data_IF_702137014078
#
_entry.id   IF_702137014078
#
_cell.length_a   1.000
_cell.length_b   1.000
_cell.length_c   1.000
_cell.angle_alpha   90.00
_cell.angle_beta   90.00
_cell.angle_gamma   90.00
#
_symmetry.space_group_name_H-M   'P 1'
#
loop_
_entity.id
_entity.type
_entity.pdbx_description
1 polymer ?
#
# COMPACT_ATOMS: atom_id res chain seq x y z
N UNK A 1 26.21 68.77 57.53
CA UNK A 1 24.64 68.16 57.42
C UNK A 1 24.62 67.43 55.34
N UNK A 2 23.98 66.39 55.56
CA UNK A 2 24.13 65.90 53.84
C UNK A 2 24.82 65.04 53.87
N UNK A 3 25.73 64.36 54.09
CA UNK A 3 26.08 63.15 53.63
C UNK A 3 25.42 62.35 52.38
N UNK A 4 26.42 62.17 51.11
CA UNK A 4 25.53 61.39 49.96
C UNK A 4 25.21 60.05 50.50
N UNK A 5 23.31 59.47 49.56
CA UNK A 5 23.39 58.39 49.90
C UNK A 5 24.12 57.70 48.51
N UNK A 6 24.80 56.46 48.78
CA UNK A 6 25.06 55.65 47.91
C UNK A 6 24.68 54.71 47.68
N UNK A 7 24.21 54.79 46.04
CA UNK A 7 23.75 53.80 45.14
C UNK A 7 23.61 52.73 45.52
N UNK A 8 22.91 51.44 45.95
CA UNK A 8 23.07 50.27 45.94
C UNK A 8 23.36 49.26 44.92
N UNK A 9 24.49 48.68 44.81
CA UNK A 9 25.03 47.77 43.76
C UNK A 9 24.29 46.98 43.53
N UNK A 10 23.70 46.71 41.92
CA UNK A 10 23.59 45.86 41.06
C UNK A 10 23.07 44.63 41.38
N UNK A 11 22.23 43.46 41.94
CA UNK A 11 22.57 42.46 42.09
C UNK A 11 23.13 41.95 40.61
N UNK A 12 24.63 41.03 40.98
CA UNK A 12 25.18 40.30 39.97
C UNK A 12 23.99 39.40 40.02
N UNK A 13 23.65 38.47 38.52
CA UNK A 13 23.16 37.45 38.52
C UNK A 13 23.58 36.26 39.12
N UNK A 14 22.80 35.34 39.85
CA UNK A 14 23.53 34.27 40.24
C UNK A 14 24.12 33.01 39.43
N UNK A 15 25.08 32.76 39.83
CA UNK A 15 25.46 31.49 38.21
C UNK A 15 24.71 30.25 37.74
N UNK A 16 23.25 30.05 39.27
CA UNK A 16 22.45 29.63 38.51
C UNK A 16 22.04 29.98 37.08
N UNK A 17 21.27 31.32 37.06
CA UNK A 17 21.12 32.09 36.15
C UNK A 17 21.76 32.52 34.85
N UNK A 18 23.25 32.14 34.90
CA UNK A 18 24.07 31.93 33.87
C UNK A 18 24.10 30.57 33.51
N UNK A 19 23.81 29.58 34.09
CA UNK A 19 23.93 28.28 33.74
C UNK A 19 22.57 27.85 32.66
N UNK A 20 21.39 28.30 33.26
CA UNK A 20 20.42 28.21 32.55
C UNK A 20 20.21 28.98 31.38
N UNK A 21 20.51 30.31 31.39
CA UNK A 21 20.64 31.01 30.52
C UNK A 21 21.67 30.38 29.10
N UNK A 22 22.87 29.30 29.30
CA UNK A 22 23.80 28.82 28.78
C UNK A 22 23.21 27.57 28.16
N UNK A 23 22.40 27.35 29.23
CA UNK A 23 21.42 25.52 28.54
C UNK A 23 20.36 26.13 28.38
N UNK A 24 19.33 27.31 28.23
CA UNK A 24 18.80 27.88 26.93
C UNK A 24 18.66 27.92 25.72
N UNK A 25 20.05 28.48 25.50
CA UNK A 25 20.73 28.95 24.42
C UNK A 25 20.88 27.84 23.59
N UNK A 26 21.70 27.01 24.68
CA UNK A 26 22.92 25.95 23.75
C UNK A 26 21.29 24.63 23.20
N UNK A 27 20.31 24.70 24.08
CA UNK A 27 18.95 24.15 23.71
C UNK A 27 18.46 25.02 22.23
N UNK A 28 18.10 26.38 22.39
CA UNK A 28 17.65 26.90 21.28
C UNK A 28 18.66 26.78 19.68
N UNK A 29 19.77 26.20 20.14
CA UNK A 29 20.31 26.05 18.74
C UNK A 29 20.53 25.28 18.29
N UNK A 30 20.42 24.08 19.27
CA UNK A 30 20.09 22.68 18.84
C UNK A 30 18.43 22.88 17.75
N UNK A 31 17.98 23.26 18.65
CA UNK A 31 16.34 23.35 17.84
C UNK A 31 16.40 23.80 16.60
N UNK A 32 16.76 24.99 16.76
CA UNK A 32 17.19 25.54 15.25
C UNK A 32 18.20 24.90 14.07
N UNK A 33 19.00 24.26 14.81
CA UNK A 33 19.74 23.25 13.42
C UNK A 33 18.93 21.87 13.15
N UNK A 34 17.94 21.37 13.94
CA UNK A 34 16.94 20.27 13.67
C UNK A 34 15.99 20.87 12.84
N UNK A 35 15.16 21.67 13.41
CA UNK A 35 14.51 22.73 11.95
C UNK A 35 14.89 22.91 10.78
N UNK A 36 16.36 23.41 10.88
CA UNK A 36 17.06 23.76 9.44
C UNK A 36 17.39 22.19 9.25
N UNK A 37 17.66 21.46 9.63
CA UNK A 37 17.89 20.02 8.83
C UNK A 37 16.77 19.54 8.49
N UNK A 38 15.51 19.63 9.37
CA UNK A 38 14.17 18.92 8.90
C UNK A 38 13.85 19.92 7.66
N UNK A 39 13.89 21.24 7.12
CA UNK A 39 13.62 22.11 5.91
C UNK A 39 14.82 21.66 4.82
N UNK A 40 16.23 21.48 5.15
CA UNK A 40 17.04 21.23 4.43
C UNK A 40 16.21 19.70 3.25
N UNK A 41 16.25 18.68 4.65
CA UNK A 41 15.52 17.38 4.23
C UNK A 41 14.68 17.58 3.23
N UNK A 42 14.00 18.44 3.83
CA UNK A 42 12.32 18.20 2.80
C UNK A 42 12.74 19.27 1.43
N UNK A 43 13.43 19.76 0.99
CA UNK A 43 13.86 20.59 -0.03
C UNK A 43 14.58 19.95 -0.99
N UNK A 44 15.35 18.91 -0.41
CA UNK A 44 16.62 18.20 -1.04
C UNK A 44 16.20 17.30 -2.57
N UNK A 45 16.66 17.56 -4.01
CA UNK A 45 16.36 17.25 -5.18
C UNK A 45 15.36 18.15 -5.83
N UNK A 46 15.08 19.42 -5.65
CA UNK A 46 13.48 19.65 -5.95
C UNK A 46 14.28 20.65 -6.85
N UNK A 47 13.66 20.91 -8.22
CA UNK A 47 13.94 21.62 -9.12
C UNK A 47 13.00 22.72 -9.21
N UNK A 48 13.65 24.12 -9.50
CA UNK A 48 12.62 25.10 -9.88
C UNK A 48 11.64 24.79 -10.75
N UNK A 49 10.31 25.03 -10.50
CA UNK A 49 8.95 25.14 -11.03
C UNK A 49 9.41 26.21 -12.41
N UNK A 50 9.16 25.78 -13.60
CA UNK A 50 9.01 26.80 -14.56
C UNK A 50 7.55 27.22 -15.15
N UNK A 51 6.58 28.27 -14.85
CA UNK A 51 5.62 28.63 -14.85
C UNK A 51 5.56 29.14 -16.39
N UNK A 52 6.59 29.77 -16.66
CA UNK A 52 6.33 30.41 -18.21
C UNK A 52 6.43 29.57 -19.44
N UNK A 53 6.48 28.35 -19.09
CA UNK A 53 6.66 26.95 -20.42
C UNK A 53 5.36 26.50 -20.54
N UNK A 54 4.58 27.36 -21.95
CA UNK A 54 3.80 26.54 -22.50
C UNK A 54 3.53 25.04 -22.42
N UNK A 55 3.25 24.30 -22.15
CA UNK A 55 2.88 22.49 -22.45
C UNK A 55 2.76 22.32 -24.50
N UNK A 56 4.32 21.98 -25.26
CA UNK A 56 3.65 21.56 -26.12
C UNK A 56 2.14 20.68 -26.08
N UNK A 57 1.47 20.75 -27.32
CA UNK A 57 0.25 19.85 -27.44
C UNK A 57 0.68 18.56 -27.54
N UNK A 58 0.11 17.34 -26.89
CA UNK A 58 0.46 16.82 -26.41
C UNK A 58 0.13 15.33 -28.08
N UNK A 59 0.90 14.58 -28.28
CA UNK A 59 0.65 14.01 -29.50
C UNK A 59 -0.21 12.25 -28.74
N UNK A 60 -0.84 12.15 -29.96
CA UNK A 60 -1.76 10.93 -29.59
C UNK A 60 -0.96 9.82 -29.21
N UNK A 61 0.03 9.33 -29.24
CA UNK A 61 0.99 8.55 -28.14
C UNK A 61 1.51 8.81 -27.41
N UNK A 62 1.42 10.37 -26.71
CA UNK A 62 1.47 10.24 -25.70
C UNK A 62 0.37 9.98 -24.48
N UNK A 63 -0.75 10.84 -25.01
CA UNK A 63 -1.54 10.43 -24.36
C UNK A 63 -2.15 9.13 -24.29
N UNK A 64 -2.10 8.32 -25.27
CA UNK A 64 -2.13 6.59 -25.06
C UNK A 64 -1.14 6.37 -23.77
N UNK A 65 0.13 6.71 -24.23
CA UNK A 65 0.89 6.35 -22.82
C UNK A 65 0.76 7.00 -21.78
N UNK A 66 0.05 7.93 -21.64
CA UNK A 66 -0.77 8.52 -20.16
C UNK A 66 -1.91 7.34 -19.79
N UNK A 67 -1.85 6.97 -20.80
CA UNK A 67 -3.73 6.78 -20.30
C UNK A 67 -3.52 5.23 -19.65
N UNK A 68 -2.48 4.43 -20.32
CA UNK A 68 -1.67 2.99 -20.05
C UNK A 68 -0.97 3.27 -18.86
N UNK A 69 0.05 4.43 -18.28
CA UNK A 69 0.72 4.48 -16.92
C UNK A 69 -0.66 4.76 -15.80
N UNK A 70 -1.52 5.68 -16.38
CA UNK A 70 -2.58 5.66 -15.07
C UNK A 70 -3.53 4.64 -14.87
N UNK A 71 -3.65 3.25 -15.61
CA UNK A 71 -3.84 2.04 -15.57
C UNK A 71 -3.07 1.23 -14.48
N UNK A 72 -1.48 1.47 -14.98
CA UNK A 72 -0.22 0.74 -14.21
C UNK A 72 -0.21 1.68 -13.00
N UNK A 73 -0.15 2.46 -12.53
CA UNK A 73 -0.88 2.93 -11.64
C UNK A 73 -1.50 2.73 -10.52
N UNK A 74 -2.83 2.50 -11.08
CA UNK A 74 -4.39 2.44 -10.64
C UNK A 74 -4.36 3.72 -10.20
N UNK A 75 -4.55 4.67 -10.96
CA UNK A 75 -5.02 6.15 -10.63
C UNK A 75 -6.02 6.10 -10.35
N UNK A 76 -6.97 5.84 -10.76
CA UNK A 76 -8.92 5.63 -11.06
C UNK A 76 -8.88 4.79 -9.66
N UNK A 77 -8.65 3.83 -9.30
CA UNK A 77 -8.69 3.13 -7.90
C UNK A 77 -9.14 3.82 -6.45
N UNK A 78 -7.72 4.68 -6.67
CA UNK A 78 -8.11 5.97 -5.51
C UNK A 78 -8.89 7.07 -5.85
N UNK A 79 -9.11 7.54 -7.31
CA UNK A 79 -9.44 9.29 -7.44
C UNK A 79 -10.49 8.93 -8.10
N UNK A 80 -11.23 8.12 -7.52
CA UNK A 80 -12.56 7.78 -8.10
C UNK A 80 -13.90 7.05 -7.38
N UNK A 81 -14.61 8.06 -6.42
CA UNK A 81 -15.28 7.54 -5.34
C UNK A 81 -16.52 6.41 -6.21
N UNK A 82 -17.03 5.61 -5.26
CA UNK A 82 -17.93 4.58 -5.51
C UNK A 82 -19.23 5.58 -5.90
N UNK A 83 -19.52 5.25 -7.28
CA UNK A 83 -20.87 6.08 -8.38
C UNK A 83 -20.17 7.32 -8.61
N UNK A 84 -19.15 8.31 -8.28
CA UNK A 84 -18.96 9.11 -8.61
C UNK A 84 -18.28 9.57 -9.93
N UNK A 85 -17.76 10.71 -10.22
CA UNK A 85 -17.44 10.37 -11.64
C UNK A 85 -15.79 10.26 -11.50
N UNK A 86 -15.24 9.63 -13.16
CA UNK A 86 -13.85 9.15 -13.18
C UNK A 86 -12.93 10.06 -12.69
N UNK A 87 -12.31 9.71 -11.34
CA UNK A 87 -10.89 10.51 -11.61
C UNK A 87 -10.76 11.79 -10.75
N UNK A 88 -12.58 12.55 -10.27
CA UNK A 88 -13.32 13.01 -9.61
C UNK A 88 -12.48 13.33 -8.56
N UNK A 89 -12.06 12.44 -7.70
CA UNK A 89 -11.60 12.13 -6.22
C UNK A 89 -12.66 11.63 -5.33
N UNK A 90 -12.47 12.01 -3.92
CA UNK A 90 -13.52 11.98 -3.03
C UNK A 90 -13.60 10.60 -2.00
N UNK A 91 -12.73 9.62 -2.74
CA UNK A 91 -12.94 8.31 -1.75
C UNK A 91 -12.07 8.59 -0.41
N UNK A 92 -12.51 8.08 0.46
CA UNK A 92 -11.67 7.68 1.60
C UNK A 92 -10.80 6.85 1.68
N UNK A 93 -9.62 6.81 2.30
CA UNK A 93 -8.67 5.95 2.56
C UNK A 93 -8.51 6.01 4.02
N UNK A 94 -8.80 5.05 4.84
CA UNK A 94 -9.04 4.70 6.61
C UNK A 94 -7.52 4.31 6.66
N UNK A 95 -7.22 4.72 8.06
CA UNK A 95 -5.71 4.47 8.23
C UNK A 95 -5.83 4.50 9.91
N UNK A 96 -4.95 4.07 10.78
CA UNK A 96 -4.70 4.14 11.99
C UNK A 96 -4.28 5.58 12.68
N UNK A 97 -4.20 6.69 11.53
CA UNK A 97 -4.30 7.74 12.10
C UNK A 97 -5.50 8.78 11.53
N UNK A 98 -6.48 8.30 11.36
CA UNK A 98 -7.49 8.84 10.59
C UNK A 98 -7.73 8.65 9.07
N UNK A 99 -8.57 8.87 8.64
CA UNK A 99 -9.01 9.21 6.81
C UNK A 99 -8.31 10.21 6.30
N UNK A 100 -7.63 9.93 4.67
CA UNK A 100 -7.24 10.33 3.77
C UNK A 100 -8.28 10.21 2.67
N UNK A 101 -8.18 11.57 2.00
CA UNK A 101 -9.25 11.84 1.07
C UNK A 101 -8.76 11.68 -0.20
N UNK A 102 -8.80 11.15 -1.56
CA UNK A 102 -8.30 11.28 -2.89
C UNK A 102 -8.91 12.61 -3.22
N UNK A 103 -7.63 13.20 -4.13
CA UNK A 103 -8.14 14.95 -4.58
C UNK A 103 -8.49 14.57 -5.82
N UNK A 104 -9.23 15.45 -6.59
CA UNK A 104 -9.71 15.43 -8.18
C UNK A 104 -8.65 15.47 -9.13
N UNK A 105 -8.43 14.55 -10.15
CA UNK A 105 -7.22 14.71 -10.68
C UNK A 105 -7.81 15.22 -12.81
N UNK A 106 -9.02 15.63 -12.53
CA UNK A 106 -9.68 16.05 -13.84
C UNK A 106 -9.01 17.10 -13.94
N UNK A 107 -9.06 17.87 -15.42
CA UNK A 107 -8.19 19.29 -15.20
C UNK A 107 -9.53 20.55 -14.96
N UNK A 108 -10.21 20.32 -14.18
CA UNK A 108 -11.31 21.18 -13.91
C UNK A 108 -10.25 22.36 -13.00
N UNK A 109 -10.30 23.93 -13.17
CA UNK A 109 -9.51 24.71 -12.78
C UNK A 109 -9.19 24.89 -11.15
N UNK A 110 -10.83 24.43 -10.75
CA UNK A 110 -11.24 25.35 -9.08
C UNK A 110 -11.00 23.78 -8.38
N UNK A 111 -10.95 22.81 -8.48
CA UNK A 111 -11.02 21.67 -7.79
C UNK A 111 -10.21 20.37 -8.15
N UNK A 112 -9.80 20.35 -9.19
CA UNK A 112 -8.62 19.57 -10.18
C UNK A 112 -7.24 20.23 -10.34
N UNK A 113 -6.51 19.26 -11.74
CA UNK A 113 -5.57 19.78 -12.01
C UNK A 113 -5.72 20.94 -12.79
N UNK A 114 -6.75 21.65 -13.17
CA UNK A 114 -6.23 22.57 -14.91
C UNK A 114 -5.54 24.01 -14.38
N UNK A 115 -5.28 24.20 -12.86
CA UNK A 115 -3.64 25.53 -12.89
C UNK A 115 -2.87 24.84 -12.89
N UNK A 116 -2.58 23.26 -12.75
CA UNK A 116 -0.80 22.70 -12.70
C UNK A 116 -0.17 22.54 -13.53
N UNK A 117 0.80 22.86 -13.76
CA UNK A 117 1.73 22.27 -14.95
C UNK A 117 2.32 21.33 -14.90
N UNK A 118 3.45 20.53 -15.99
CA UNK A 118 4.28 19.44 -15.90
C UNK A 118 4.76 19.46 -14.70
N UNK A 119 5.83 20.20 -14.16
CA UNK A 119 6.48 20.43 -13.12
C UNK A 119 5.83 20.65 -12.01
N UNK A 120 5.12 21.11 -11.91
CA UNK A 120 3.81 20.60 -10.45
C UNK A 120 3.33 19.03 -10.23
N UNK A 121 3.54 18.62 -11.41
CA UNK A 121 2.64 17.12 -11.26
C UNK A 121 3.63 16.38 -11.30
N UNK A 122 5.01 16.72 -11.49
CA UNK A 122 6.02 15.79 -11.14
C UNK A 122 6.75 16.17 -10.09
N UNK A 123 6.52 17.57 -9.84
CA UNK A 123 7.19 17.38 -7.98
C UNK A 123 6.28 16.71 -6.90
N UNK A 124 4.76 16.59 -7.44
CA UNK A 124 3.88 15.98 -6.49
C UNK A 124 4.58 14.65 -6.48
N UNK A 125 4.54 14.06 -7.81
CA UNK A 125 4.62 12.53 -7.88
C UNK A 125 5.92 12.06 -7.59
N UNK A 126 7.11 13.04 -7.40
CA UNK A 126 8.60 12.73 -7.39
C UNK A 126 9.15 13.32 -5.95
N UNK A 127 8.26 14.33 -5.43
CA UNK A 127 8.61 14.29 -4.38
C UNK A 127 7.68 14.65 -2.92
N UNK A 128 6.38 14.47 -3.60
CA UNK A 128 5.60 14.59 -2.41
C UNK A 128 4.77 15.92 -2.17
N UNK A 129 5.23 16.34 -3.05
CA UNK A 129 4.67 18.60 -2.79
C UNK A 129 3.96 18.61 -3.85
N UNK A 130 2.41 19.57 -3.37
CA UNK A 130 1.79 20.17 -4.18
C UNK A 130 1.75 21.12 -4.61
N UNK A 131 0.64 21.52 -6.11
CA UNK A 131 1.93 23.03 -6.26
C UNK A 131 1.51 24.14 -5.58
N UNK A 132 0.68 23.86 -4.13
CA UNK A 132 0.52 25.34 -3.40
C UNK A 132 2.15 24.88 -2.55
N UNK A 133 2.85 23.78 -2.79
CA UNK A 133 3.98 23.83 -2.03
C UNK A 133 3.83 22.99 -0.67
N UNK A 134 2.44 22.63 -0.39
CA UNK A 134 2.35 21.51 0.90
C UNK A 134 3.17 20.16 0.80
N UNK A 135 3.16 19.58 2.00
CA UNK A 135 3.99 18.00 1.66
C UNK A 135 2.17 17.26 1.45
N UNK A 136 2.91 16.10 0.96
CA UNK A 136 1.46 15.41 0.48
C UNK A 136 1.66 14.04 1.43
N UNK A 137 0.51 13.46 1.96
CA UNK A 137 0.71 12.59 2.61
C UNK A 137 1.23 10.98 2.16
N UNK A 138 1.75 10.11 2.27
CA UNK A 138 2.33 9.29 1.92
C UNK A 138 1.53 7.80 1.32
N UNK A 139 0.39 8.37 2.10
CA UNK A 139 -0.77 7.07 1.37
C UNK A 139 -1.16 7.80 -0.50
N UNK A 140 -0.76 8.84 -0.36
CA UNK A 140 -0.34 8.98 -2.15
C UNK A 140 1.01 8.69 -2.26
N UNK A 141 1.33 7.73 -3.09
CA UNK A 141 2.25 6.81 -3.03
C UNK A 141 3.90 7.16 -4.18
N UNK A 142 4.16 8.24 -3.68
CA UNK A 142 5.24 9.15 -3.79
C UNK A 142 6.79 8.50 -3.25
N UNK A 143 6.80 7.93 -2.35
CA UNK A 143 7.86 6.82 -2.24
C UNK A 143 8.33 6.23 -3.14
N UNK A 144 7.19 5.27 -3.51
CA UNK A 144 6.89 4.95 -4.84
C UNK A 144 7.55 5.16 -6.19
N UNK A 145 6.50 6.48 -6.52
CA UNK A 145 6.71 7.07 -8.18
C UNK A 145 7.31 8.12 -8.09
N UNK A 146 8.24 8.05 -7.07
CA UNK A 146 9.26 8.96 -7.08
C UNK A 146 10.27 7.86 -8.26
N UNK A 147 10.17 6.67 -8.39
CA UNK A 147 11.15 5.78 -9.53
C UNK A 147 10.74 6.32 -10.95
N UNK A 148 9.19 6.90 -10.91
CA UNK A 148 8.67 7.57 -12.16
C UNK A 148 9.61 8.24 -13.36
N UNK A 149 10.13 7.93 -14.33
CA UNK A 149 10.82 8.85 -15.28
C UNK A 149 9.83 9.94 -15.51
N UNK A 150 10.76 11.33 -16.10
CA UNK A 150 10.06 12.61 -16.33
C UNK A 150 9.33 12.45 -17.90
N UNK A 151 9.25 11.86 -18.04
CA UNK A 151 8.73 11.60 -19.78
C UNK A 151 7.32 10.73 -19.54
N UNK A 152 7.50 9.84 -18.46
CA UNK A 152 6.20 9.17 -18.46
C UNK A 152 4.78 10.01 -17.59
N UNK A 153 5.82 10.85 -16.14
CA UNK A 153 5.17 11.60 -16.00
C UNK A 153 4.27 12.84 -16.32
N UNK A 154 4.95 13.11 -17.40
CA UNK A 154 4.59 14.22 -18.40
C UNK A 154 3.71 13.80 -19.08
N UNK A 155 3.13 12.56 -19.73
CA UNK A 155 2.97 11.73 -20.43
C UNK A 155 1.58 11.48 -19.70
N UNK A 156 1.64 10.86 -18.22
CA UNK A 156 0.50 10.81 -17.38
C UNK A 156 -0.48 12.28 -17.05
N UNK A 157 0.09 13.46 -17.00
CA UNK A 157 -0.17 14.43 -16.73
C UNK A 157 -0.75 15.36 -18.34
N UNK A 158 -0.50 14.78 -19.35
CA UNK A 158 -0.87 15.33 -20.75
C UNK A 158 -2.15 14.36 -20.43
N UNK A 159 -2.33 13.00 -20.13
CA UNK A 159 -3.27 12.38 -20.52
C UNK A 159 -4.51 12.68 -19.21
N UNK A 160 -4.72 13.04 -18.14
CA UNK A 160 -5.51 13.66 -17.33
C UNK A 160 -5.61 15.10 -17.46
N UNK A 161 -4.81 16.18 -18.07
CA UNK A 161 -5.31 17.35 -19.03
C UNK A 161 -6.27 16.97 -20.27
N UNK A 162 -5.86 15.90 -20.39
CA UNK A 162 -7.26 15.45 -21.78
C UNK A 162 -8.62 15.01 -21.47
N UNK A 163 -8.90 14.80 -20.41
CA UNK A 163 -10.23 14.29 -19.65
C UNK A 163 -11.16 15.53 -19.91
N UNK A 164 -12.70 15.03 -19.19
CA UNK A 164 -13.57 15.75 -18.94
C UNK A 164 -13.42 16.24 -17.91
N UNK A 165 -13.41 18.05 -17.68
CA UNK A 165 -13.55 18.46 -16.05
C UNK A 165 -14.67 18.33 -15.66
N UNK A 166 -14.51 17.77 -14.43
CA UNK A 166 -15.71 17.29 -13.06
C UNK A 166 -15.42 18.50 -12.00
N UNK A 167 -15.82 19.32 -11.72
CA UNK A 167 -16.17 20.25 -10.90
C UNK A 167 -16.38 19.42 -9.27
N UNK A 168 -15.83 19.03 -8.72
CA UNK A 168 -16.13 17.95 -7.29
C UNK A 168 -14.91 18.54 -6.61
N UNK A 169 -15.55 19.40 -5.07
CA UNK A 169 -14.64 19.97 -4.44
C UNK A 169 -14.15 18.69 -3.55
N UNK A 170 -13.24 18.85 -3.39
CA UNK A 170 -11.66 18.16 -2.64
C UNK A 170 -12.25 17.84 -0.89
N UNK A 171 -12.60 16.58 -0.58
CA UNK A 171 -12.63 16.60 0.95
C UNK A 171 -11.16 16.85 1.86
N UNK A 172 -11.36 17.53 3.29
CA UNK A 172 -10.08 17.95 3.65
C UNK A 172 -10.51 16.24 4.45
N UNK A 173 -8.78 16.16 4.97
CA UNK A 173 -8.49 14.88 5.66
C UNK A 173 -9.04 15.00 7.03
N UNK A 174 -9.38 13.87 8.10
CA UNK A 174 -9.49 13.87 9.02
C UNK A 174 -8.55 12.76 10.05
N UNK A 175 -7.63 13.96 9.82
CA UNK A 175 -6.53 12.79 10.56
C UNK A 175 -6.71 13.29 12.01
N UNK A 176 -6.14 12.70 12.97
CA UNK A 176 -5.80 12.98 14.59
C UNK A 176 -4.73 13.88 14.57
N UNK A 177 -4.73 14.89 15.34
CA UNK A 177 -3.60 15.48 16.14
C UNK A 177 -2.50 14.34 16.46
N UNK A 178 -0.73 14.27 15.88
CA UNK A 178 -0.46 15.25 15.50
C UNK A 178 -0.72 15.23 14.35
N UNK A 179 -0.85 14.00 13.37
CA UNK A 179 -0.94 13.79 11.86
C UNK A 179 -1.61 14.49 11.22
N UNK A 180 -2.68 15.30 11.71
CA UNK A 180 -2.76 16.54 10.74
C UNK A 180 -2.04 17.63 10.28
N UNK A 181 -1.12 17.68 11.21
CA UNK A 181 0.08 18.43 10.59
C UNK A 181 1.17 18.70 9.55
N UNK A 182 1.82 20.13 8.76
CA UNK A 182 2.77 19.57 8.28
C UNK A 182 3.87 19.68 8.80
N UNK A 183 3.90 20.32 10.07
CA UNK A 183 5.65 19.98 10.68
C UNK A 183 5.57 18.74 11.15
N UNK A 184 4.14 17.58 11.46
CA UNK A 184 4.25 16.73 11.65
C UNK A 184 4.90 15.46 10.22
N UNK A 185 4.42 15.93 9.21
CA UNK A 185 4.65 15.31 7.91
C UNK A 185 6.07 16.15 7.73
N UNK A 186 6.44 17.00 7.47
CA UNK A 186 7.73 17.65 7.28
C UNK A 186 8.91 16.53 8.55
N UNK A 187 8.69 16.24 9.68
CA UNK A 187 10.05 15.68 10.16
C UNK A 187 9.87 14.04 9.74
N UNK A 188 8.29 13.23 9.11
CA UNK A 188 8.24 12.19 8.74
C UNK A 188 8.83 11.51 7.87
N UNK A 189 8.92 12.87 6.65
CA UNK A 189 9.56 13.03 5.40
C UNK A 189 11.10 13.35 5.70
N UNK A 190 11.45 13.97 6.26
CA UNK A 190 12.63 14.11 6.78
C UNK A 190 13.42 12.72 7.36
N UNK A 191 12.60 11.64 7.78
CA UNK A 191 13.01 10.68 8.16
C UNK A 191 13.12 9.25 7.27
N UNK A 192 11.75 9.47 6.63
CA UNK A 192 11.75 7.97 6.07
C UNK A 192 11.63 8.53 4.47
N UNK A 193 12.11 9.34 3.65
CA UNK A 193 11.93 9.68 2.61
C UNK A 193 13.19 9.83 1.96
N UNK A 194 13.30 10.04 0.94
CA UNK A 194 14.36 9.83 -0.11
C UNK A 194 14.38 9.83 -1.53
N UNK A 195 14.06 11.42 -2.46
CA UNK A 195 14.15 11.43 -3.58
C UNK A 195 15.02 10.34 -4.32
N UNK A 196 14.52 9.67 -5.53
CA UNK A 196 15.48 8.64 -6.39
C UNK A 196 14.87 7.97 -7.55
N UNK A 197 15.71 8.38 -8.72
CA UNK A 197 14.97 7.92 -10.02
C UNK A 197 14.92 6.30 -10.13
N UNK A 198 14.98 5.80 -10.76
CA UNK A 198 14.82 4.60 -11.24
C UNK A 198 16.35 4.20 -12.08
N UNK A 199 16.97 3.59 -11.64
CA UNK A 199 18.53 3.04 -12.19
C UNK A 199 18.81 1.73 -12.75
N UNK A 200 18.40 1.49 -14.54
CA UNK A 200 18.77 -0.12 -14.53
C UNK A 200 19.88 -0.80 -14.04
N UNK A 201 19.73 -2.10 -13.82
CA UNK A 201 20.88 -3.04 -13.16
C UNK A 201 21.49 -3.10 -14.62
N UNK A 202 22.81 -2.88 -14.72
CA UNK A 202 23.46 -3.42 -15.93
C UNK A 202 23.84 -4.77 -15.98
N UNK A 203 23.68 -5.27 -14.86
CA UNK A 203 23.54 -7.03 -15.38
C UNK A 203 22.64 -7.89 -15.24
N UNK A 204 21.46 -7.15 -15.21
CA UNK A 204 19.86 -7.22 -15.00
C UNK A 204 19.60 -7.04 -16.40
N UNK A 205 18.61 -8.11 -17.73
CA UNK A 205 18.10 -7.49 -18.98
C UNK A 205 17.20 -6.56 -18.73
N UNK A 206 16.82 -6.23 -19.87
CA UNK A 206 16.11 -5.01 -20.16
C UNK A 206 14.66 -5.20 -19.84
N UNK A 207 14.39 -6.39 -19.72
CA UNK A 207 13.05 -7.13 -19.46
C UNK A 207 12.78 -7.39 -18.04
N UNK A 208 13.87 -7.56 -17.32
CA UNK A 208 13.90 -7.43 -15.66
C UNK A 208 14.06 -6.13 -15.29
N UNK A 209 14.62 -5.10 -15.59
CA UNK A 209 14.67 -3.82 -15.48
C UNK A 209 13.30 -3.04 -15.63
N UNK A 210 12.30 -4.08 -16.99
CA UNK A 210 11.12 -3.03 -16.88
C UNK A 210 10.21 -3.62 -16.25
N UNK A 211 10.47 -4.83 -15.57
CA UNK A 211 9.84 -5.45 -14.37
C UNK A 211 9.74 -4.74 -13.02
N UNK A 212 10.78 -4.41 -12.76
CA UNK A 212 11.81 -3.87 -11.48
C UNK A 212 11.26 -2.53 -11.57
N UNK A 213 11.29 -1.71 -12.56
CA UNK A 213 10.48 -0.06 -12.72
C UNK A 213 9.15 -0.18 -12.86
N UNK A 214 8.08 -0.97 -12.81
CA UNK A 214 6.74 -1.08 -12.85
C UNK A 214 6.25 -1.57 -11.65
N UNK A 215 7.01 -2.53 -11.15
CA UNK A 215 6.80 -3.54 -9.91
C UNK A 215 6.75 -1.90 -8.66
N UNK A 216 8.15 -1.61 -8.45
CA UNK A 216 8.41 -0.47 -7.72
C UNK A 216 8.21 1.28 -7.84
N UNK A 217 8.11 1.64 -9.26
CA UNK A 217 7.41 2.61 -9.17
C UNK A 217 6.07 2.70 -9.34
N UNK A 218 5.29 2.91 -10.16
CA UNK A 218 3.81 2.94 -10.76
C UNK A 218 3.01 1.74 -9.82
N UNK A 219 3.30 0.70 -10.29
CA UNK A 219 2.60 -0.48 -9.55
C UNK A 219 3.29 -0.75 -8.24
N UNK A 220 3.37 0.57 -7.65
CA UNK A 220 3.78 0.73 -6.01
C UNK A 220 3.46 -0.90 -4.78
N UNK A 221 4.02 -2.03 -5.27
CA UNK A 221 3.73 -3.09 -4.57
C UNK A 221 4.00 -3.16 -3.27
N UNK A 222 5.35 -2.65 -3.48
CA UNK A 222 5.87 -2.65 -1.82
C UNK A 222 4.56 -1.36 -0.97
N UNK A 223 3.80 -0.53 -1.49
CA UNK A 223 3.07 -0.07 -0.82
C UNK A 223 1.75 -1.06 -0.06
N UNK A 224 1.53 -2.56 -0.55
CA UNK A 224 0.80 -3.42 -0.09
C UNK A 224 1.62 -4.21 0.90
N UNK A 225 2.36 -5.17 0.01
CA UNK A 225 3.67 -6.15 0.36
C UNK A 225 4.88 -5.84 0.98
N UNK A 226 5.01 -3.96 1.43
CA UNK A 226 5.89 -3.87 2.29
C UNK A 226 5.38 -3.97 3.94
N UNK A 227 6.24 -4.29 4.51
CA UNK A 227 6.23 -4.22 6.26
C UNK A 227 6.13 -2.97 6.59
N UNK A 228 5.29 -2.30 7.29
CA UNK A 228 5.30 -1.12 7.91
C UNK A 228 5.54 -0.78 9.66
N UNK A 229 6.42 0.38 9.72
CA UNK A 229 6.87 0.62 11.11
C UNK A 229 5.63 1.43 11.83
N UNK A 230 5.66 1.72 13.23
CA UNK A 230 4.63 2.36 14.15
C UNK A 230 3.89 3.54 13.74
N UNK A 231 4.94 4.23 12.84
CA UNK A 231 4.94 5.30 12.17
C UNK A 231 3.91 5.39 10.59
N UNK A 232 3.82 4.41 10.71
CA UNK A 232 2.94 4.04 9.29
C UNK A 232 4.00 4.19 7.78
N UNK A 233 5.31 4.36 7.96
CA UNK A 233 6.07 4.11 7.12
C UNK A 233 6.50 2.87 6.24
N UNK A 234 6.97 2.66 5.48
CA UNK A 234 7.51 1.46 4.67
C UNK A 234 8.70 1.22 4.90
N UNK A 235 9.28 -0.59 5.09
CA UNK A 235 10.34 -0.49 5.75
C UNK A 235 10.92 -0.82 4.39
N UNK A 236 11.61 -0.15 3.68
CA UNK A 236 11.81 -0.74 2.16
C UNK A 236 13.49 -1.67 2.41
N UNK A 237 13.99 -1.39 3.37
CA UNK A 237 15.50 -2.48 3.85
C UNK A 237 14.92 -3.82 3.60
N UNK A 238 13.40 -3.95 4.26
CA UNK A 238 12.91 -5.32 4.36
C UNK A 238 12.19 -5.92 3.25
N UNK A 239 12.31 -5.60 1.97
CA UNK A 239 11.98 -5.89 0.87
C UNK A 239 10.02 -5.50 1.12
N UNK A 240 9.65 -6.96 0.12
CA UNK A 240 8.22 -7.18 -0.03
C UNK A 240 8.07 -8.18 1.15
N UNK A 241 8.64 -7.78 1.99
CA UNK A 241 8.39 -9.00 2.80
C UNK A 241 7.01 -8.90 4.09
N UNK A 242 5.61 -8.56 3.12
CA UNK A 242 4.10 -8.50 3.34
C UNK A 242 4.36 -7.28 4.99
N UNK A 243 2.97 -7.18 4.91
CA UNK A 243 2.17 -6.40 5.86
C UNK A 243 0.70 -6.77 6.31
N UNK A 244 0.18 -5.74 7.26
CA UNK A 244 -1.18 -6.09 7.50
C UNK A 244 -1.40 -4.26 6.71
N UNK A 245 -2.32 -4.65 6.05
CA UNK A 245 -3.28 -3.10 5.53
C UNK A 245 -4.15 -2.74 6.65
N UNK A 246 -3.33 -1.41 6.84
CA UNK A 246 -4.32 -1.33 8.37
C UNK A 246 -5.40 -0.06 7.92
N UNK A 247 -6.65 -0.54 8.50
CA UNK A 247 -8.12 0.04 8.40
C UNK A 247 -8.57 -0.86 7.57
N UNK A 248 -8.39 -1.76 6.82
CA UNK A 248 -9.33 -2.56 6.12
C UNK A 248 -8.93 -4.25 6.32
N UNK A 249 -8.03 -4.72 7.13
CA UNK A 249 -7.65 -6.25 8.21
C UNK A 249 -7.90 -6.77 7.53
N UNK A 250 -6.82 -6.65 6.03
CA UNK A 250 -6.16 -7.45 5.32
C UNK A 250 -4.71 -7.55 5.50
N UNK A 251 -4.30 -8.95 5.32
CA UNK A 251 -2.88 -8.84 5.15
C UNK A 251 -2.30 -9.32 3.80
N UNK A 252 -1.67 -8.24 3.60
CA UNK A 252 -1.03 -8.38 2.08
C UNK A 252 0.42 -9.53 2.73
N UNK A 253 0.75 -10.75 1.88
CA UNK A 253 1.33 -11.49 2.13
C UNK A 253 2.77 -11.02 1.62
N UNK A 254 3.90 -12.00 2.05
CA UNK A 254 5.43 -11.43 1.58
C UNK A 254 5.41 -12.42 0.24
N UNK A 255 5.78 -11.56 -0.75
CA UNK A 255 6.07 -11.82 -2.12
C UNK A 255 7.65 -12.16 -2.30
N UNK A 256 8.20 -12.55 -1.31
CA UNK A 256 9.25 -13.04 -1.58
C UNK A 256 9.95 -13.99 -0.44
N UNK A 257 8.64 -14.41 -0.03
CA UNK A 257 8.27 -15.90 0.86
C UNK A 257 7.39 -17.10 0.29
N UNK A 258 8.11 -18.09 -0.11
CA UNK A 258 7.20 -19.05 -1.41
C UNK A 258 6.38 -19.45 -0.18
N UNK A 259 6.07 -19.64 1.37
CA UNK A 259 5.37 -20.18 1.91
C UNK A 259 4.23 -19.11 1.97
N UNK A 260 4.26 -17.83 1.58
CA UNK A 260 2.97 -16.98 1.55
C UNK A 260 2.69 -16.71 0.22
N UNK A 261 2.98 -15.62 -0.53
CA UNK A 261 2.82 -15.02 -2.16
C UNK A 261 4.01 -15.44 -3.13
N UNK A 262 4.93 -15.59 -2.58
CA UNK A 262 5.92 -15.67 -3.22
C UNK A 262 5.95 -16.65 -4.46
N UNK A 263 6.82 -16.54 -5.52
CA UNK A 263 6.09 -17.39 -6.80
C UNK A 263 7.53 -17.53 -7.33
N UNK A 264 8.61 -17.41 -6.94
CA UNK A 264 9.97 -17.88 -7.37
C UNK A 264 9.62 -19.41 -7.85
N UNK A 265 9.18 -20.07 -7.58
CA UNK A 265 9.11 -21.12 -7.68
C UNK A 265 7.84 -21.83 -8.78
N UNK A 266 7.17 -21.08 -9.24
CA UNK A 266 5.86 -21.01 -10.43
C UNK A 266 6.63 -21.07 -11.45
N UNK A 267 5.85 -21.55 -12.32
CA UNK A 267 6.14 -21.25 -13.99
C UNK A 267 5.91 -20.06 -14.27
N UNK A 268 7.11 -18.89 -14.88
CA UNK A 268 6.52 -17.71 -15.66
C UNK A 268 5.23 -17.40 -15.72
N UNK A 269 4.31 -18.24 -17.08
CA UNK A 269 3.15 -17.76 -17.40
C UNK A 269 2.02 -17.73 -16.44
N UNK A 270 2.41 -18.46 -15.86
CA UNK A 270 1.21 -18.94 -13.87
C UNK A 270 1.72 -17.23 -13.77
N UNK A 271 2.71 -16.83 -13.08
CA UNK A 271 3.01 -15.36 -12.67
C UNK A 271 2.20 -14.80 -12.99
N UNK A 272 2.03 -14.47 -15.04
CA UNK A 272 1.52 -13.54 -15.69
C UNK A 272 0.07 -13.65 -15.83
N UNK A 273 -0.71 -14.89 -16.02
CA UNK A 273 -2.21 -15.40 -15.63
C UNK A 273 -2.78 -15.06 -14.34
N UNK A 274 -1.67 -14.69 -13.26
CA UNK A 274 -2.66 -14.29 -11.94
C UNK A 274 -2.71 -12.37 -12.06
N UNK A 275 -1.61 -11.89 -13.02
CA UNK A 275 -1.87 -10.33 -12.85
C UNK A 275 -2.62 -10.29 -13.70
N UNK A 276 -2.90 -11.14 -14.59
CA UNK A 276 -3.78 -10.65 -16.06
C UNK A 276 -5.58 -10.83 -15.43
N UNK A 277 -5.69 -12.37 -14.92
CA UNK A 277 -7.08 -12.79 -14.85
C UNK A 277 -7.12 -12.81 -13.07
N UNK A 278 -6.27 -12.66 -12.54
CA UNK A 278 -6.32 -12.89 -11.09
C UNK A 278 -6.72 -13.92 -10.82
N UNK A 279 -6.39 -15.62 -10.98
CA UNK A 279 -6.45 -16.63 -10.96
C UNK A 279 -5.41 -17.87 -11.74
N UNK A 280 -5.15 -18.70 -11.43
CA UNK A 280 -4.12 -19.49 -11.62
C UNK A 280 -4.41 -21.27 -11.15
N UNK A 281 -3.72 -22.21 -11.53
CA UNK A 281 -4.26 -23.47 -10.91
C UNK A 281 -3.41 -23.50 -9.61
N UNK A 282 -2.68 -22.72 -9.36
CA UNK A 282 -1.62 -22.72 -8.15
C UNK A 282 -2.70 -21.30 -7.06
N UNK A 283 -3.58 -20.51 -7.47
CA UNK A 283 -4.25 -19.84 -6.90
C UNK A 283 -4.77 -18.41 -7.37
N UNK A 284 -5.60 -17.60 -6.55
CA UNK A 284 -6.45 -16.62 -6.83
C UNK A 284 -6.59 -15.69 -6.05
N UNK A 285 -6.21 -14.29 -6.73
CA UNK A 285 -6.68 -13.39 -5.65
C UNK A 285 -7.97 -12.90 -4.78
N UNK A 286 -7.97 -12.54 -3.73
CA UNK A 286 -9.17 -11.85 -3.59
C UNK A 286 -9.18 -10.50 -2.82
N UNK A 287 -9.97 -10.25 -2.22
CA UNK A 287 -10.05 -8.79 -1.67
C UNK A 287 -9.33 -7.50 -2.21
N UNK A 288 -8.46 -6.58 -1.45
CA UNK A 288 -7.49 -5.40 -2.17
C UNK A 288 -6.63 -6.06 -3.50
N UNK A 289 -6.30 -6.79 -3.46
CA UNK A 289 -5.73 -7.58 -4.71
C UNK A 289 -6.51 -8.21 -5.89
N UNK A 290 -7.40 -8.45 -5.84
CA UNK A 290 -8.44 -8.38 -6.64
C UNK A 290 -9.08 -7.28 -7.31
N UNK A 291 -9.37 -5.75 -6.75
CA UNK A 291 -9.65 -4.49 -6.69
C UNK A 291 -8.59 -4.34 -7.94
N UNK A 292 -7.25 -4.52 -7.64
CA UNK A 292 -5.64 -4.37 -7.99
C UNK A 292 -5.97 -4.70 -9.44
N UNK A 293 -6.00 -6.39 -9.65
CA UNK A 293 -6.32 -7.11 -11.05
C UNK A 293 -7.43 -6.15 -12.03
N UNK A 294 -8.65 -5.81 -11.15
CA UNK A 294 -9.39 -5.62 -11.75
C UNK A 294 -9.09 -4.08 -12.02
N UNK A 295 -9.14 -3.62 -11.71
CA UNK A 295 -8.74 -1.88 -11.88
C UNK A 295 -7.18 -1.02 -12.97
N UNK A 296 -6.35 -2.28 -12.56
CA UNK A 296 -5.04 -1.77 -13.17
C UNK A 296 -4.25 -2.98 -13.60
N UNK A 297 -3.75 -4.25 -13.24
CA UNK A 297 -2.83 -4.88 -13.72
C UNK A 297 -3.35 -5.69 -15.04
N UNK A 298 -5.00 -6.36 -15.24
CA UNK A 298 -5.51 -6.96 -16.61
C UNK A 298 -5.22 -6.29 -17.38
N UNK A 299 -5.16 -4.87 -17.80
CA UNK A 299 -4.86 -3.95 -18.62
C UNK A 299 -3.46 -3.97 -19.13
N UNK A 300 -2.32 -4.36 -18.57
CA UNK A 300 -1.27 -4.12 -19.00
C UNK A 300 -1.01 -5.09 -20.53
N UNK A 301 -0.24 -4.85 -20.69
CA UNK A 301 0.25 -5.65 -21.87
C UNK A 301 0.87 -6.74 -21.75
N UNK A 302 0.77 -7.64 -22.61
CA UNK A 302 1.76 -9.13 -21.93
C UNK A 302 2.63 -9.11 -21.95
N UNK A 303 4.15 -8.21 -22.40
CA UNK A 303 5.25 -7.95 -22.26
C UNK A 303 5.74 -7.22 -21.24
N UNK A 304 4.84 -6.29 -20.30
CA UNK A 304 4.76 -5.79 -19.37
C UNK A 304 4.41 -6.95 -17.84
N UNK A 305 3.48 -7.33 -18.14
CA UNK A 305 3.05 -8.65 -17.35
C UNK A 305 4.35 -9.27 -17.40
N UNK A 306 4.95 -10.02 -18.55
CA UNK A 306 5.75 -11.20 -18.10
C UNK A 306 7.27 -10.30 -17.48
N UNK A 307 7.28 -9.25 -18.32
CA UNK A 307 8.41 -8.72 -17.26
C UNK A 307 8.29 -8.38 -16.02
N UNK A 308 7.51 -7.98 -14.80
CA UNK A 308 6.79 -8.00 -13.89
C UNK A 308 6.42 -9.39 -13.11
N UNK A 309 6.29 -10.43 -13.93
CA UNK A 309 6.49 -12.01 -13.54
C UNK A 309 7.88 -12.08 -13.70
N UNK A 310 8.83 -11.70 -14.24
CA UNK A 310 10.24 -11.87 -14.25
C UNK A 310 10.49 -11.11 -13.01
N UNK A 311 10.48 -10.37 -12.45
CA UNK A 311 11.00 -9.34 -11.43
C UNK A 311 10.73 -10.25 -10.23
N UNK A 312 9.25 -10.28 -10.26
CA UNK A 312 8.71 -11.17 -9.17
C UNK A 312 9.28 -12.04 -8.50
N UNK A 313 9.58 -13.09 -9.78
CA UNK A 313 10.20 -14.68 -9.77
C UNK A 313 12.13 -14.75 -9.24
N UNK A 314 12.46 -13.30 -9.18
CA UNK A 314 13.99 -13.11 -9.49
C UNK A 314 13.86 -12.50 -7.61
N UNK A 315 12.97 -12.20 -7.08
CA UNK A 315 13.27 -11.72 -6.09
C UNK A 315 14.27 -12.60 -4.73
N UNK A 316 14.95 -11.58 -3.99
CA UNK A 316 15.52 -12.13 -2.85
C UNK A 316 14.74 -13.15 -2.34
N UNK A 317 14.57 -14.27 -1.74
CA UNK A 317 13.91 -15.06 -1.22
C UNK A 317 14.16 -15.71 0.58
N UNK A 318 13.34 -14.71 1.48
CA UNK A 318 13.14 -14.81 2.67
C UNK A 318 13.48 -16.57 3.39
N UNK A 319 14.36 -16.77 4.09
CA UNK A 319 15.21 -18.04 4.82
C UNK A 319 13.31 -18.41 5.63
N UNK A 320 13.56 -19.88 5.00
CA UNK A 320 12.26 -20.26 6.01
C UNK A 320 11.89 -20.53 7.27
N UNK A 321 10.77 -19.85 7.89
CA UNK A 321 10.76 -19.70 9.27
C UNK A 321 10.96 -21.06 10.10
N UNK A 322 11.94 -21.26 11.24
CA UNK A 322 12.08 -22.31 11.81
C UNK A 322 10.48 -23.10 11.63
N UNK A 323 11.13 -24.31 12.08
CA UNK A 323 9.63 -25.28 11.95
C UNK A 323 9.95 -25.27 13.73
N UNK A 324 7.99 -24.92 14.12
CA UNK A 324 7.73 -24.98 15.37
C UNK A 324 8.59 -26.29 16.27
N UNK A 325 8.52 -25.75 17.27
CA UNK A 325 9.48 -26.33 18.41
C UNK A 325 8.94 -27.96 18.84
N UNK A 326 7.38 -27.22 19.19
CA UNK A 326 6.52 -28.52 19.31
C UNK A 326 5.19 -28.04 18.75
N UNK A 327 4.27 -29.24 17.85
CA UNK A 327 3.65 -29.49 17.53
C UNK A 327 2.45 -28.69 17.84
N UNK A 328 1.55 -28.03 17.47
CA UNK A 328 0.64 -27.60 17.98
C UNK A 328 -0.34 -27.57 19.01
N UNK A 329 -0.89 -27.29 20.09
CA UNK A 329 -2.09 -28.38 20.89
C UNK A 329 -3.46 -28.80 19.64
N UNK A 330 -3.84 -29.53 19.75
CA UNK A 330 -4.90 -29.87 19.11
C UNK A 330 -6.37 -29.77 19.93
N UNK A 331 -7.31 -29.07 20.03
CA UNK A 331 -8.69 -28.85 20.66
C UNK A 331 -9.41 -29.52 20.21
N UNK A 332 -9.58 -30.92 20.37
CA UNK A 332 -10.38 -32.32 19.63
C UNK A 332 -12.07 -31.38 19.57
N UNK A 333 -12.50 -30.81 20.76
CA UNK A 333 -13.91 -30.26 21.10
C UNK A 333 -13.66 -29.20 20.12
N UNK A 334 -12.98 -28.41 19.75
CA UNK A 334 -12.93 -27.13 18.88
C UNK A 334 -13.00 -27.69 17.35
N UNK A 335 -11.99 -28.73 17.13
CA UNK A 335 -12.23 -29.81 15.76
C UNK A 335 -13.41 -30.14 15.22
N UNK A 336 -13.84 -31.35 16.10
CA UNK A 336 -15.24 -31.64 16.02
C UNK A 336 -16.41 -30.40 15.87
N UNK A 337 -16.48 -29.73 16.22
CA UNK A 337 -17.47 -28.34 16.09
C UNK A 337 -16.84 -27.65 15.02
N UNK A 338 -16.07 -27.64 14.61
CA UNK A 338 -15.43 -27.28 13.11
C UNK A 338 -15.73 -27.68 12.25
N UNK A 339 -15.64 -28.91 11.77
CA UNK A 339 -16.19 -30.04 11.08
C UNK A 339 -17.76 -30.18 11.03
N UNK A 340 -18.21 -30.27 12.38
CA UNK A 340 -20.00 -29.88 11.77
C UNK A 340 -20.15 -28.82 11.33
N UNK A 341 -19.80 -27.81 10.93
CA UNK A 341 -20.11 -26.43 10.38
C UNK A 341 -19.31 -26.66 9.12
N UNK A 342 -17.95 -27.06 9.08
CA UNK A 342 -17.42 -27.18 7.28
C UNK A 342 -18.47 -28.38 6.55
N UNK A 343 -19.10 -29.25 7.14
CA UNK A 343 -19.97 -30.35 6.06
C UNK A 343 -21.58 -29.74 5.99
N UNK A 344 -21.71 -28.51 7.00
CA UNK A 344 -23.14 -27.85 7.14
C UNK A 344 -23.05 -26.96 5.85
N UNK A 345 -21.78 -25.95 6.03
CA UNK A 345 -21.44 -24.76 5.34
C UNK A 345 -20.53 -24.92 4.11
N UNK A 346 -19.91 -25.96 4.34
CA UNK A 346 -18.32 -25.35 3.25
C UNK A 346 -18.26 -26.71 2.44
N UNK A 347 -18.67 -27.78 3.03
CA UNK A 347 -18.24 -28.94 2.06
C UNK A 347 -19.50 -29.07 0.63
N UNK A 348 -20.13 -28.59 0.26
CA UNK A 348 -20.70 -28.23 -1.09
C UNK A 348 -19.67 -27.65 -1.85
N UNK A 349 -19.25 -26.64 -1.77
CA UNK A 349 -18.09 -26.07 -2.36
C UNK A 349 -16.51 -26.64 -2.20
N UNK A 350 -15.93 -27.02 -1.40
CA UNK A 350 -14.74 -27.18 -1.06
C UNK A 350 -14.15 -29.01 -1.20
N UNK A 351 -15.70 -29.42 -1.23
CA UNK A 351 -15.48 -31.09 -1.13
C UNK A 351 -15.45 -31.63 0.12
N UNK A 352 -15.71 -32.53 0.53
CA UNK A 352 -16.08 -33.53 1.77
C UNK A 352 -14.23 -33.61 2.58
N UNK A 353 -13.42 -33.31 1.16
CA UNK A 353 -11.83 -33.73 1.75
C UNK A 353 -11.29 -32.21 1.35
N UNK A 354 -11.69 -30.83 1.16
CA UNK A 354 -11.34 -29.65 1.32
C UNK A 354 -10.27 -29.83 -0.54
N UNK A 355 -10.72 -30.95 -1.39
CA UNK A 355 -9.84 -31.03 -3.05
C UNK A 355 -10.43 -29.94 -3.77
N UNK A 356 -11.81 -28.76 -3.44
CA UNK A 356 -12.31 -28.15 -4.21
C UNK A 356 -12.85 -28.98 -5.86
N UNK A 357 -12.98 -27.56 -7.11
CA UNK A 357 -13.44 -27.69 -7.75
C UNK A 357 -12.49 -27.02 -9.01
N UNK A 358 -12.28 -27.80 -9.56
CA UNK A 358 -10.75 -26.96 -10.37
C UNK A 358 -11.77 -26.17 -11.54
N UNK A 359 -11.10 -24.84 -11.17
CA UNK A 359 -11.88 -24.10 -12.31
C UNK A 359 -12.96 -22.97 -11.48
N UNK A 360 -13.17 -23.85 -10.56
CA UNK A 360 -14.67 -23.01 -9.70
C UNK A 360 -14.41 -22.43 -7.80
N UNK A 361 -14.15 -24.08 -7.74
CA UNK A 361 -13.45 -23.59 -5.97
C UNK A 361 -12.21 -23.76 -5.82
N UNK A 362 -11.60 -23.40 -5.37
CA UNK A 362 -10.23 -23.64 -4.96
C UNK A 362 -9.75 -24.85 -3.52
N UNK A 363 -9.32 -25.46 -4.08
CA UNK A 363 -8.71 -26.75 -2.79
C UNK A 363 -8.53 -26.10 -1.46
N UNK A 364 -9.09 -26.53 -0.47
CA UNK A 364 -8.50 -25.90 1.03
C UNK A 364 -7.47 -27.13 1.29
N UNK A 365 -7.68 -28.36 0.69
CA UNK A 365 -5.69 -29.20 1.20
C UNK A 365 -5.09 -28.88 0.42
N UNK A 366 -3.79 -28.72 1.19
CA UNK A 366 -2.61 -28.09 1.01
C UNK A 366 -2.79 -26.64 0.67
N UNK A 367 -3.58 -25.67 0.41
CA UNK A 367 -3.55 -25.13 0.37
C UNK A 367 -2.56 -23.86 0.96
N UNK A 368 -2.11 -23.07 -0.22
CA UNK A 368 -0.83 -22.01 0.52
C UNK A 368 -1.28 -21.17 1.72
N UNK A 369 -2.49 -20.68 1.35
CA UNK A 369 -3.38 -19.44 1.70
C UNK A 369 -4.11 -19.82 3.44
N UNK A 370 -4.52 -21.27 3.25
CA UNK A 370 -4.68 -22.10 4.34
C UNK A 370 -3.45 -22.06 5.21
N UNK A 371 -2.76 -22.24 4.85
CA UNK A 371 -0.93 -23.07 5.56
C UNK A 371 -0.37 -21.48 6.12
N UNK A 372 -0.70 -19.84 5.45
CA UNK A 372 -0.41 -19.12 6.23
C UNK A 372 -0.43 -18.60 7.50
N UNK A 373 0.95 -18.52 8.18
CA UNK A 373 0.51 -18.23 9.87
C UNK A 373 -0.22 -17.09 10.41
N UNK A 374 -0.12 -16.00 9.62
CA UNK A 374 -1.63 -14.90 9.75
C UNK A 374 -2.58 -15.66 9.04
N UNK A 375 -3.92 -15.74 10.06
CA UNK A 375 -5.32 -16.91 9.59
C UNK A 375 -6.15 -15.09 9.01
N UNK A 376 -5.60 -13.89 9.39
CA UNK A 376 -6.71 -12.55 8.91
C UNK A 376 -7.49 -12.87 7.64
N UNK A 377 -6.56 -13.18 6.35
CA UNK A 377 -7.25 -12.97 5.08
C UNK A 377 -8.23 -14.71 5.31
N UNK A 378 -7.83 -15.78 5.43
CA UNK A 378 -9.48 -16.69 6.06
C UNK A 378 -10.29 -15.81 6.46
N UNK A 379 -10.06 -15.32 7.96
CA UNK A 379 -11.33 -14.86 8.26
C UNK A 379 -12.27 -13.78 7.78
N UNK A 380 -11.49 -13.04 7.04
CA UNK A 380 -11.98 -11.80 6.32
C UNK A 380 -12.89 -12.87 5.07
N UNK A 381 -12.00 -13.92 4.53
CA UNK A 381 -12.67 -14.76 3.77
C UNK A 381 -14.17 -15.14 3.83
N UNK A 382 -14.61 -16.13 4.94
CA UNK A 382 -15.32 -16.75 5.48
C UNK A 382 -16.21 -15.34 5.89
N UNK A 383 -16.09 -14.48 6.20
CA UNK A 383 -17.01 -13.67 7.44
C UNK A 383 -17.44 -12.62 6.32
N UNK A 384 -16.54 -12.07 5.45
CA UNK A 384 -16.69 -10.96 4.30
C UNK A 384 -17.34 -11.92 2.97
N UNK A 385 -17.05 -13.30 2.71
CA UNK A 385 -17.23 -13.29 1.29
C UNK A 385 -16.23 -12.68 0.48
N UNK A 386 -16.24 -13.05 -1.21
CA UNK A 386 -15.67 -12.20 -1.90
C UNK A 386 -15.92 -13.32 -3.55
N UNK A 387 -14.94 -12.30 -4.33
CA UNK A 387 -14.79 -12.76 -5.74
C UNK A 387 -13.05 -12.60 -5.77
N UNK A 388 -12.98 -13.29 -6.69
CA UNK A 388 -11.74 -12.91 -7.69
C UNK A 388 -12.21 -11.97 -9.06
N UNK A 389 -11.39 -11.46 -9.26
CA UNK A 389 -11.57 -10.45 -10.43
C UNK A 389 -12.68 -10.76 -11.79
N UNK A 390 -13.67 -10.11 -11.83
CA UNK A 390 -14.06 -9.99 -13.49
C UNK A 390 -13.55 -9.65 -14.10
N UNK A 391 -12.47 -10.74 -15.34
CA UNK A 391 -11.82 -10.28 -15.96
C UNK A 391 -11.88 -10.55 -17.34
N UNK A 392 -11.73 -10.65 -18.64
CA UNK A 392 -11.45 -11.09 -19.86
C UNK A 392 -10.98 -13.06 -19.68
N UNK A 393 -10.35 -13.02 -19.26
CA UNK A 393 -10.07 -14.48 -18.72
C UNK A 393 -10.47 -15.22 -17.51
N UNK A 394 -11.58 -14.73 -16.91
CA UNK A 394 -12.21 -15.37 -16.11
C UNK A 394 -13.84 -14.11 -15.59
N UNK A 395 -14.56 -13.96 -16.74
CA UNK A 395 -15.94 -13.17 -16.86
C UNK A 395 -16.67 -13.31 -15.91
N UNK A 396 -16.88 -14.79 -15.45
CA UNK A 396 -17.89 -14.88 -14.62
C UNK A 396 -17.47 -15.68 -13.26
N UNK A 397 -16.50 -14.90 -12.23
CA UNK A 397 -15.75 -15.78 -11.04
C UNK A 397 -16.87 -16.55 -10.07
N UNK A 398 -16.84 -17.63 -9.56
CA UNK A 398 -17.32 -17.98 -8.45
C UNK A 398 -16.63 -17.46 -7.48
N UNK A 399 -17.57 -16.86 -6.61
CA UNK A 399 -17.11 -16.14 -5.16
C UNK A 399 -17.87 -17.23 -3.95
N UNK A 400 -16.78 -16.58 -2.60
CA UNK A 400 -17.79 -17.23 -1.50
C UNK A 400 -18.53 -16.60 -1.06
N UNK A 401 -19.40 -16.74 -0.05
CA UNK A 401 -20.93 -16.80 -0.21
C UNK A 401 -20.03 -15.91 1.49
N UNK A 402 -20.84 -14.85 2.04
CA UNK A 402 -20.19 -14.09 3.33
C UNK A 402 -20.99 -14.42 4.32
N UNK A 403 -20.12 -15.40 5.16
CA UNK A 403 -20.54 -15.92 6.52
C UNK A 403 -21.29 -15.46 7.91
N UNK A 404 -20.52 -14.25 7.92
CA UNK A 404 -20.86 -13.62 8.97
C UNK A 404 -21.73 -13.06 9.43
N UNK A 405 -22.62 -13.34 9.04
CA UNK A 405 -24.36 -13.44 9.44
C UNK A 405 -25.14 -14.30 9.61
N UNK A 406 -24.50 -16.19 9.32
CA UNK A 406 -24.94 -16.84 9.46
C UNK A 406 -23.84 -17.93 10.39
N UNK A 407 -22.59 -17.53 10.68
CA UNK A 407 -22.09 -18.12 12.12
C UNK A 407 -21.48 -16.85 12.97
N UNK A 408 -21.35 -17.56 14.10
CA UNK A 408 -20.57 -16.65 15.10
C UNK A 408 -18.97 -16.69 15.40
N UNK A 409 -18.43 -16.00 15.71
CA UNK A 409 -16.89 -15.50 15.94
C UNK A 409 -16.53 -17.01 16.32
N UNK A 410 -17.20 -17.36 17.37
CA UNK A 410 -16.20 -18.97 17.92
C UNK A 410 -16.64 -19.88 16.48
N UNK A 411 -17.45 -19.89 15.92
CA UNK A 411 -17.96 -21.29 14.36
C UNK A 411 -16.80 -20.66 13.61
N UNK A 412 -16.62 -19.56 13.18
CA UNK A 412 -15.58 -18.87 12.00
C UNK A 412 -13.95 -19.32 12.86
N UNK A 413 -13.81 -19.01 14.41
CA UNK A 413 -12.04 -19.59 15.14
C UNK A 413 -12.89 -21.55 14.79
N UNK A 414 -13.81 -22.34 14.83
CA UNK A 414 -14.04 -23.49 15.09
C UNK A 414 -13.69 -24.13 13.43
N UNK A 415 -14.36 -23.39 12.81
CA UNK A 415 -14.44 -23.82 11.38
C UNK A 415 -13.23 -24.08 10.54
N UNK A 416 -11.74 -22.68 10.68
CA UNK A 416 -11.10 -22.23 10.16
C UNK A 416 -9.59 -22.75 11.19
N UNK A 417 -10.18 -23.69 12.39
CA UNK A 417 -9.40 -24.37 13.56
C UNK A 417 -9.13 -26.39 11.98
N UNK A 418 -10.35 -26.12 12.12
CA UNK A 418 -10.34 -27.47 11.63
C UNK A 418 -10.17 -27.50 10.45
N UNK A 419 -10.31 -26.51 9.30
CA UNK A 419 -9.42 -26.55 7.81
C UNK A 419 -8.35 -26.31 7.94
N UNK A 420 -7.36 -25.45 8.97
CA UNK A 420 -6.38 -25.38 9.14
C UNK A 420 -5.25 -26.27 9.50
N UNK A 421 -6.05 -28.02 10.11
CA UNK A 421 -5.34 -28.83 10.89
C UNK A 421 -5.92 -30.14 9.90
N UNK A 422 -6.55 -30.51 8.81
CA UNK A 422 -7.22 -31.50 8.08
C UNK A 422 -6.39 -31.50 6.73
N UNK A 423 -6.32 -32.53 6.42
CA UNK A 423 -6.00 -33.03 5.02
C UNK A 423 -4.62 -32.29 4.78
N UNK A 424 -3.54 -32.90 5.59
CA UNK A 424 -2.32 -32.39 5.47
C UNK A 424 -1.94 -30.81 5.77
N UNK A 425 -2.66 -29.93 5.96
CA UNK A 425 -2.15 -28.56 6.70
C UNK A 425 -2.03 -28.65 8.24
N UNK A 426 -0.65 -27.45 8.15
CA UNK A 426 0.27 -28.08 9.43
C UNK A 426 0.22 -27.03 10.62
N UNK A 427 -0.95 -25.96 10.34
CA UNK A 427 -1.15 -24.53 10.82
C UNK A 427 -1.83 -24.84 12.34
N UNK A 428 -1.88 -23.55 13.27
CA UNK A 428 -2.13 -23.38 14.26
C UNK A 428 -3.72 -23.13 14.55
N UNK A 429 -4.09 -23.78 15.56
CA UNK A 429 -5.62 -23.07 15.54
C UNK A 429 -5.78 -21.50 15.50
N UNK A 430 -7.05 -21.19 14.96
CA UNK A 430 -7.32 -19.69 14.95
C UNK A 430 -8.23 -19.36 16.08
N UNK A 431 -7.58 -18.50 16.92
CA UNK A 431 -8.23 -17.99 18.18
C UNK A 431 -9.66 -16.96 17.76
N UNK A 432 -10.28 -16.98 18.91
CA UNK A 432 -11.56 -15.99 18.89
C UNK A 432 -10.67 -14.94 18.95
N UNK A 433 -9.63 -14.43 19.55
CA UNK A 433 -9.40 -12.81 19.48
C UNK A 433 -8.78 -12.62 17.94
N UNK A 434 -8.08 -13.70 17.32
CA UNK A 434 -7.81 -13.16 15.76
C UNK A 434 -9.50 -13.23 14.64
N UNK A 435 -10.46 -13.85 15.19
CA UNK A 435 -11.86 -13.15 14.29
C UNK A 435 -12.16 -12.08 14.91
N UNK A 436 -12.01 -11.58 16.16
CA UNK A 436 -12.57 -10.45 16.71
C UNK A 436 -11.84 -9.26 16.34
N UNK A 437 -10.65 -9.56 16.02
CA UNK A 437 -10.09 -8.12 15.29
C UNK A 437 -10.68 -7.86 14.31
N UNK A 438 -11.35 -6.15 14.21
CA UNK A 438 -11.93 -5.53 13.32
C UNK A 438 -11.29 -4.59 12.61
#
# INVERSE_FOLDING_TARGET
>A
MNAPLTGAPAARPSTLRRALLWTALALGTVLTALAATVVLLNLRGEAPIRDDLAPPAASAAQLERGRYLALAGNCAGCHTARGGAAYAGGRGIETPFGTLYAGNLTPDPLTGLGQWNADHFWRALHHGRSRDGRLLYPAFPYTSFTQVTRDDSDALFAWLQSLPPVTQANRPHTLRFPYDTQAALAVWRALFFRPAEFVPEPSRSAEHNRGAYLVQGLGHCIACHGSRNTLGATDVSRGLAGGMLPGENWYAPALDAPHEAGVANWPLQDIVALLKTGRTEHGSVLGPMAEVVYRSTQHLSDADLQAMALYLKDLPQQPAPPAPAQPPRRNESLLARGEKVYAQQCAWCHGEQGQGEPGAFPPLAGNRAVNMANPVNLVQVVRRGGYPPATEGNPRPYGMPPFGHVLSDEEIAAVLSYVRSSWGNTETEVTLRQVMQR
#
